data_IF_851484453719
#
_entry.id   IF_851484453719
#
_cell.length_a   1.000
_cell.length_b   1.000
_cell.length_c   1.000
_cell.angle_alpha   90.00
_cell.angle_beta   90.00
_cell.angle_gamma   90.00
#
_symmetry.space_group_name_H-M   'P 1'
#
loop_
_entity.id
_entity.type
_entity.pdbx_description
1 polymer ?
#
# COMPACT_ATOMS: atom_id res chain seq x y z
N UNK A 1 19.80 1.60 16.73
CA UNK A 1 19.51 1.95 15.61
C UNK A 1 18.92 2.96 14.86
N UNK A 2 18.93 3.89 13.88
CA UNK A 2 18.25 4.67 13.61
C UNK A 2 17.42 4.32 13.28
N UNK A 3 15.93 4.91 13.55
CA UNK A 3 14.99 4.45 12.35
C UNK A 3 15.10 4.85 10.88
N UNK A 4 14.80 4.22 10.66
CA UNK A 4 14.63 4.76 8.40
C UNK A 4 13.73 6.01 8.40
N UNK A 5 13.68 7.25 8.07
CA UNK A 5 12.76 8.50 7.82
C UNK A 5 11.59 8.10 7.72
N UNK A 6 11.78 7.22 6.75
CA UNK A 6 10.15 6.81 5.73
C UNK A 6 9.72 5.43 6.80
N UNK A 7 10.14 4.71 7.35
CA UNK A 7 9.75 4.11 8.82
C UNK A 7 8.81 5.33 9.80
N UNK A 8 9.47 6.48 9.96
CA UNK A 8 9.73 7.21 11.28
C UNK A 8 8.37 7.84 10.46
N UNK A 9 8.44 8.34 9.15
CA UNK A 9 7.06 9.64 8.57
C UNK A 9 5.96 8.49 9.31
N UNK A 10 5.86 7.20 8.55
CA UNK A 10 4.36 6.37 8.49
C UNK A 10 3.85 6.01 10.22
N UNK A 11 4.94 5.74 11.08
CA UNK A 11 4.34 6.03 12.26
C UNK A 11 4.23 7.15 13.43
N UNK A 12 4.85 8.25 12.91
CA UNK A 12 4.18 9.16 13.55
C UNK A 12 2.25 9.90 12.79
N UNK A 13 2.58 9.71 11.77
CA UNK A 13 1.25 9.74 10.75
C UNK A 13 0.20 8.57 10.48
N UNK A 14 0.34 7.48 11.36
CA UNK A 14 -1.06 6.84 11.64
C UNK A 14 -2.22 7.36 11.05
N UNK A 15 -2.76 6.92 10.31
CA UNK A 15 -4.35 7.11 10.01
C UNK A 15 -5.01 6.81 11.37
N UNK A 16 -5.71 7.79 11.73
CA UNK A 16 -6.48 8.23 13.18
C UNK A 16 -8.21 8.28 12.75
N UNK A 17 -8.32 8.43 11.36
CA UNK A 17 -9.73 8.80 11.09
C UNK A 17 -9.73 10.36 10.87
N UNK A 18 -9.05 11.36 10.98
CA UNK A 18 -9.26 12.39 10.83
C UNK A 18 -8.03 12.94 9.92
N UNK A 19 -6.89 12.12 9.69
CA UNK A 19 -5.99 12.91 9.25
C UNK A 19 -5.79 12.11 7.92
N UNK A 20 -6.75 11.98 6.85
CA UNK A 20 -6.71 11.30 5.53
C UNK A 20 -5.95 11.95 4.92
N UNK A 21 -5.19 12.82 4.81
CA UNK A 21 -4.93 13.87 3.57
C UNK A 21 -3.59 13.24 3.55
N UNK A 22 -3.46 14.12 5.48
CA UNK A 22 -1.42 13.65 5.62
C UNK A 22 -1.28 11.71 5.73
N UNK A 23 -2.25 11.13 5.59
CA UNK A 23 -1.47 9.87 5.71
C UNK A 23 -1.39 9.72 4.63
N UNK A 24 -2.93 10.03 3.35
CA UNK A 24 -2.30 9.24 2.56
C UNK A 24 -1.05 10.26 1.21
N UNK A 25 -0.80 11.40 1.97
CA UNK A 25 0.55 12.15 1.26
C UNK A 25 1.65 11.56 1.94
N UNK A 26 1.49 10.68 3.09
CA UNK A 26 3.03 10.26 3.66
C UNK A 26 3.03 8.86 2.88
N UNK A 27 1.82 7.87 2.94
CA UNK A 27 1.86 6.55 1.72
C UNK A 27 2.44 7.02 0.86
N UNK A 28 1.76 7.80 0.04
CA UNK A 28 2.42 7.83 -1.19
C UNK A 28 4.12 8.34 -1.73
N UNK A 29 4.79 9.11 -0.54
CA UNK A 29 6.08 9.48 -0.70
C UNK A 29 6.97 7.94 -0.26
N UNK A 30 6.32 7.35 0.42
CA UNK A 30 6.90 5.60 0.90
C UNK A 30 6.75 4.79 -0.33
N UNK A 31 5.87 4.77 -0.76
CA UNK A 31 5.19 3.83 -1.97
C UNK A 31 6.43 4.76 -3.29
N UNK A 32 6.70 6.13 -3.51
CA UNK A 32 7.28 6.22 -4.44
C UNK A 32 8.34 6.10 -4.45
N UNK A 33 8.92 6.17 -2.85
CA UNK A 33 10.51 5.19 -2.74
C UNK A 33 10.55 4.26 -3.15
N UNK A 34 9.63 3.38 -2.54
CA UNK A 34 9.87 2.02 -3.09
C UNK A 34 9.27 1.46 -4.93
N UNK A 35 9.15 2.49 -5.57
CA UNK A 35 9.10 2.59 -7.12
C UNK A 35 7.35 1.58 -7.19
N UNK A 36 6.16 1.72 -6.08
CA UNK A 36 5.33 1.52 -5.99
C UNK A 36 3.86 2.01 -6.38
N UNK A 37 4.21 3.13 -6.19
CA UNK A 37 3.01 4.60 -6.19
C UNK A 37 2.25 3.66 -7.54
N UNK A 38 2.11 3.46 -8.45
CA UNK A 38 1.10 2.67 -9.49
C UNK A 38 0.08 2.08 -8.94
N UNK A 39 0.51 1.50 -8.21
CA UNK A 39 -0.55 0.31 -7.18
C UNK A 39 -1.69 1.48 -6.51
N UNK A 40 -1.30 2.27 -6.41
CA UNK A 40 -2.47 3.21 -5.40
C UNK A 40 -3.22 3.68 -6.68
N UNK A 41 -3.08 4.11 -7.76
CA UNK A 41 -3.76 5.02 -8.65
C UNK A 41 -4.66 3.76 -10.19
N UNK A 42 -4.03 2.66 -9.57
CA UNK A 42 -4.37 1.65 -11.21
C UNK A 42 -5.15 0.19 -10.31
N UNK A 43 -6.06 -0.15 -10.31
CA UNK A 43 -6.55 -1.34 -9.96
C UNK A 43 -6.16 -2.34 -11.39
N UNK A 44 -5.15 -3.74 -10.90
CA UNK A 44 -5.18 -4.64 -12.28
C UNK A 44 -6.44 -5.42 -11.81
N UNK A 45 -7.16 -6.16 -13.06
CA UNK A 45 -7.89 -7.51 -13.07
C UNK A 45 -7.51 -8.10 -12.15
N UNK A 46 -8.17 -8.86 -10.95
CA UNK A 46 -7.71 -10.18 -10.36
C UNK A 46 -7.59 -11.90 -11.23
N UNK A 47 -7.74 -11.55 -12.09
CA UNK A 47 -7.42 -12.92 -12.87
C UNK A 47 -7.05 -12.37 -14.26
N UNK A 48 -5.88 -12.90 -14.92
CA UNK A 48 -5.46 -12.76 -16.34
C UNK A 48 -6.09 -13.39 -17.30
N UNK A 49 -6.27 -12.87 -18.38
CA UNK A 49 -6.66 -13.63 -19.10
C UNK A 49 -6.28 -15.04 -19.97
N UNK A 50 -6.96 -16.00 -20.50
CA UNK A 50 -6.75 -17.32 -21.09
C UNK A 50 -5.55 -16.60 -22.42
N UNK A 51 -4.56 -16.99 -22.98
CA UNK A 51 -3.58 -16.82 -23.68
C UNK A 51 -2.72 -14.87 -24.09
N UNK A 52 -2.55 -14.74 -22.46
CA UNK A 52 -2.48 -13.84 -22.52
C UNK A 52 -0.64 -14.32 -22.47
N UNK A 53 0.00 -12.81 -22.92
CA UNK A 53 1.89 -12.94 -23.58
C UNK A 53 2.50 -13.26 -22.05
N UNK A 54 3.72 -14.16 -21.88
CA UNK A 54 4.48 -14.12 -21.13
C UNK A 54 4.78 -12.54 -20.63
N UNK A 55 4.81 -11.37 -20.94
CA UNK A 55 5.21 -9.97 -20.42
C UNK A 55 3.55 -9.95 -19.47
N UNK A 56 3.02 -10.01 -20.19
CA UNK A 56 1.52 -9.48 -20.17
C UNK A 56 1.25 -10.06 -18.05
N UNK A 57 1.82 -12.10 -17.89
CA UNK A 57 1.73 -12.35 -16.89
C UNK A 57 2.78 -12.04 -15.87
N UNK A 58 4.07 -11.44 -16.10
CA UNK A 58 5.28 -11.23 -15.44
C UNK A 58 5.17 -9.83 -15.04
N UNK A 59 4.18 -8.66 -15.59
CA UNK A 59 3.59 -7.44 -14.83
C UNK A 59 2.60 -7.92 -14.26
N UNK A 60 1.89 -8.79 -14.70
CA UNK A 60 0.93 -9.15 -12.99
C UNK A 60 0.91 -9.96 -12.39
N UNK A 61 1.88 -10.26 -12.44
CA UNK A 61 2.60 -11.00 -10.88
C UNK A 61 2.90 -10.15 -10.46
N UNK A 62 4.23 -9.16 -10.96
CA UNK A 62 4.64 -7.76 -10.18
C UNK A 62 3.71 -7.13 -9.36
N UNK A 63 2.96 -6.60 -10.32
CA UNK A 63 1.77 -6.19 -9.78
C UNK A 63 0.65 -6.66 -8.19
N UNK A 64 0.85 -7.71 -8.69
CA UNK A 64 -0.05 -8.19 -7.41
C UNK A 64 1.46 -8.51 -5.90
N UNK A 65 2.04 -8.72 -6.23
CA UNK A 65 3.45 -8.76 -5.29
C UNK A 65 3.29 -7.06 -4.42
N UNK A 66 3.86 -5.73 -5.19
CA UNK A 66 3.96 -4.96 -4.91
C UNK A 66 2.53 -4.17 -4.34
N UNK A 67 1.00 -4.65 -4.74
CA UNK A 67 -0.20 -4.15 -4.03
C UNK A 67 -0.10 -5.57 -2.74
N UNK A 68 0.39 -6.53 -2.71
CA UNK A 68 0.61 -6.94 -1.58
C UNK A 68 1.42 -6.11 -0.44
N UNK A 69 2.68 -5.57 -0.82
CA UNK A 69 3.02 -4.97 0.05
C UNK A 69 2.83 -3.57 0.60
N UNK A 70 2.19 -2.82 -0.76
CA UNK A 70 1.52 -1.57 -0.42
C UNK A 70 0.08 -1.83 0.96
N UNK A 71 -0.73 -3.12 0.41
CA UNK A 71 -1.62 -3.57 1.14
C UNK A 71 -0.97 -3.94 2.81
N UNK A 72 -0.18 -4.34 2.80
CA UNK A 72 0.66 -4.50 4.13
C UNK A 72 1.12 -2.90 5.11
N UNK A 73 1.51 -2.18 4.35
CA UNK A 73 1.96 -1.00 4.73
C UNK A 73 0.13 0.00 5.52
N UNK A 74 -0.22 -0.08 4.35
CA UNK A 74 -1.70 0.55 4.78
C UNK A 74 -2.63 -0.04 6.06
N UNK A 75 -2.23 -1.15 6.40
CA UNK A 75 -2.26 -1.75 7.52
C UNK A 75 -1.70 -1.67 8.61
N UNK A 76 -0.56 -1.96 8.29
CA UNK A 76 0.45 -1.15 9.38
C UNK A 76 0.51 0.55 9.59
N UNK A 77 0.15 0.72 9.02
CA UNK A 77 -0.22 2.76 9.24
C UNK A 77 -1.52 2.95 9.88
N UNK A 78 -2.04 2.13 9.90
CA UNK A 78 -3.24 2.55 10.44
C UNK A 78 -3.30 2.49 12.20
N UNK A 79 -3.99 3.53 13.12
CA UNK A 79 -4.14 3.37 14.40
C UNK A 79 -5.09 1.95 15.11
N UNK A 80 -4.91 1.17 15.78
CA UNK A 80 -5.58 -0.05 16.24
C UNK A 80 -6.59 0.07 16.76
N UNK A 81 -7.44 1.15 16.78
CA UNK A 81 -8.57 1.67 17.24
C UNK A 81 -9.30 1.74 15.69
N UNK A 82 -8.85 1.87 14.53
CA UNK A 82 -9.59 2.42 13.67
C UNK A 82 -9.66 0.59 13.18
N UNK A 83 -8.13 0.17 12.59
CA UNK A 83 -7.93 -1.60 13.00
C UNK A 83 -9.12 -2.63 13.72
N UNK A 84 -9.43 -2.35 14.42
CA UNK A 84 -10.36 -2.83 15.61
C UNK A 84 -11.97 -2.62 14.88
N UNK A 85 -12.11 -1.64 13.99
CA UNK A 85 -13.62 -1.20 14.06
C UNK A 85 -13.51 -1.90 12.19
N UNK A 86 -12.22 -2.68 11.75
CA UNK A 86 -12.91 -3.31 10.28
C UNK A 86 -12.73 -4.60 10.52
N UNK A 87 -12.19 -4.75 12.04
CA UNK A 87 -12.36 -6.51 11.93
C UNK A 87 -13.32 -6.95 12.93
N UNK A 88 -14.26 -6.04 13.40
CA UNK A 88 -15.77 -6.01 14.02
C UNK A 88 -17.00 -6.63 12.76
N UNK A 89 -16.56 -5.99 11.65
CA UNK A 89 -17.49 -6.35 10.49
C UNK A 89 -17.28 -7.50 9.58
#
# INVERSE_FOLDING_TARGET
>A
MSKNPLTLIMETNKFNGTNYNDWMRNLRIVQDFENQGYVLDKRLPAILPEGSSPEERLTFEKWHEDNRKVRSIILASVTNEIQKQYDKA
#
